data_IF_845256001302
#
_entry.id   IF_845256001302
#
_cell.length_a   1.000
_cell.length_b   1.000
_cell.length_c   1.000
_cell.angle_alpha   90.00
_cell.angle_beta   90.00
_cell.angle_gamma   90.00
#
_symmetry.space_group_name_H-M   'P 1'
#
loop_
_entity.id
_entity.type
_entity.pdbx_description
1 polymer ?
#
# COMPACT_ATOMS: atom_id res chain seq x y z
N UNK A 1 16.10 -7.62 3.04
CA UNK A 1 15.84 -7.07 1.99
C UNK A 1 15.53 -7.36 0.91
N UNK A 2 14.69 -7.79 0.23
CA UNK A 2 14.57 -8.03 -1.08
C UNK A 2 15.29 -7.35 -2.22
N UNK A 3 15.98 -7.14 -2.84
CA UNK A 3 16.55 -6.29 -3.93
C UNK A 3 15.72 -6.49 -4.97
N UNK A 4 14.90 -5.70 -5.56
CA UNK A 4 13.76 -5.59 -6.96
C UNK A 4 14.59 -4.78 -8.20
N UNK A 5 14.22 -5.67 -9.81
CA UNK A 5 14.06 -5.16 -10.44
C UNK A 5 13.23 -3.88 -10.80
N UNK A 6 12.88 -2.91 -10.78
CA UNK A 6 12.16 -1.73 -11.17
C UNK A 6 12.13 -1.14 -12.14
N UNK A 7 12.81 -1.67 -13.38
CA UNK A 7 13.43 -0.67 -14.77
C UNK A 7 12.24 -1.75 -15.90
N UNK A 8 11.68 -2.36 -15.55
CA UNK A 8 10.84 -3.32 -16.41
C UNK A 8 9.65 -4.51 -15.76
N UNK A 9 8.79 -3.54 -14.80
CA UNK A 9 7.72 -4.32 -14.53
C UNK A 9 6.50 -4.67 -15.19
N UNK A 10 6.01 -6.13 -15.28
CA UNK A 10 4.90 -6.54 -15.90
C UNK A 10 3.67 -5.85 -14.80
N UNK A 11 2.50 -4.78 -16.40
CA UNK A 11 2.23 -4.53 -15.65
C UNK A 11 0.26 -4.79 -15.79
N UNK A 12 -0.46 -5.26 -14.85
CA UNK A 12 -1.74 -5.64 -14.78
C UNK A 12 -2.28 -4.47 -14.88
N UNK A 13 -4.02 -4.85 -14.53
CA UNK A 13 -4.88 -3.45 -14.45
C UNK A 13 -4.87 -2.90 -13.47
N UNK A 14 -4.07 -2.15 -12.97
CA UNK A 14 -3.90 -0.63 -12.23
C UNK A 14 -2.48 -1.07 -11.43
N UNK A 15 -2.21 -2.22 -11.45
CA UNK A 15 -0.65 -2.45 -10.30
C UNK A 15 0.33 -3.30 -10.97
N UNK A 16 1.71 -3.22 -10.60
CA UNK A 16 2.31 -3.37 -11.26
C UNK A 16 2.83 -4.76 -10.38
N UNK A 17 4.00 -5.78 -11.11
CA UNK A 17 4.69 -6.53 -10.29
C UNK A 17 5.84 -6.41 -11.11
N UNK A 18 7.01 -6.35 -9.86
CA UNK A 18 8.61 -6.38 -9.69
C UNK A 18 9.01 -7.51 -10.07
N UNK A 19 9.96 -8.14 -11.21
CA UNK A 19 10.92 -9.10 -10.90
C UNK A 19 11.94 -9.20 -9.33
N UNK A 20 12.31 -9.72 -8.87
CA UNK A 20 13.42 -10.21 -8.22
C UNK A 20 14.59 -10.52 -8.96
N UNK A 21 15.60 -9.49 -7.72
CA UNK A 21 16.77 -9.16 -7.90
C UNK A 21 17.34 -10.54 -8.79
N UNK A 22 17.92 -10.34 -10.18
CA UNK A 22 18.90 -11.63 -10.75
C UNK A 22 17.66 -12.56 -10.59
N UNK A 23 16.36 -12.15 -10.77
CA UNK A 23 15.55 -13.75 -10.65
C UNK A 23 15.62 -14.38 -9.79
N UNK A 24 15.97 -14.55 -8.87
CA UNK A 24 15.84 -15.49 -7.57
C UNK A 24 14.92 -14.51 -6.41
N UNK A 25 13.90 -15.39 -6.60
CA UNK A 25 12.96 -14.94 -5.20
C UNK A 25 11.47 -14.89 -6.19
N UNK A 26 10.48 -14.32 -4.44
CA UNK A 26 9.28 -13.96 -5.55
C UNK A 26 9.22 -13.12 -5.93
N UNK A 27 8.48 -12.72 -6.96
CA UNK A 27 7.76 -11.56 -7.47
C UNK A 27 6.79 -10.51 -6.84
N UNK A 28 7.47 -9.28 -6.20
CA UNK A 28 6.63 -8.58 -5.67
C UNK A 28 5.79 -7.95 -6.36
N UNK A 29 4.11 -8.06 -5.84
CA UNK A 29 3.09 -6.88 -5.92
C UNK A 29 2.91 -5.75 -5.34
N UNK A 30 2.55 -4.22 -6.10
CA UNK A 30 2.06 -3.67 -5.46
C UNK A 30 0.45 -3.57 -5.10
N UNK A 31 -0.13 -2.58 -4.43
CA UNK A 31 -1.54 -2.53 -4.24
C UNK A 31 -1.97 -1.85 -4.91
N UNK A 32 -3.17 -1.92 -5.26
CA UNK A 32 -3.71 -1.53 -6.81
C UNK A 32 -4.56 0.04 -6.63
N UNK A 33 -5.07 -0.04 -5.07
CA UNK A 33 -6.06 0.30 -4.25
C UNK A 33 -5.69 0.42 -2.85
N UNK A 34 -5.58 1.70 -2.15
CA UNK A 34 -5.01 2.68 -0.43
C UNK A 34 -7.03 2.69 -0.34
N UNK A 35 -7.31 2.45 0.63
CA UNK A 35 -8.39 2.78 1.51
C UNK A 35 -8.44 3.06 2.49
N UNK A 36 -8.93 4.05 3.42
CA UNK A 36 -9.46 4.10 4.71
C UNK A 36 -9.73 2.93 5.26
N UNK A 37 -9.05 1.79 6.33
CA UNK A 37 -9.45 0.81 6.85
C UNK A 37 -11.18 1.12 8.09
N UNK A 38 -11.76 0.32 8.08
CA UNK A 38 -12.33 0.33 8.78
C UNK A 38 -12.72 -0.58 9.89
N UNK A 39 -13.07 0.24 11.20
CA UNK A 39 -13.24 -0.04 12.49
C UNK A 39 -14.09 -1.46 12.48
N UNK A 40 -14.38 -1.92 13.61
CA UNK A 40 -15.37 -2.86 14.56
C UNK A 40 -16.55 -1.68 14.07
N UNK A 41 -17.41 -2.03 13.77
CA UNK A 41 -18.42 -1.34 13.50
C UNK A 41 -18.85 -0.81 11.88
N UNK A 42 -18.12 -0.90 11.27
CA UNK A 42 -18.42 -0.12 9.97
C UNK A 42 -17.89 1.28 9.22
N UNK A 43 -17.10 2.24 10.48
CA UNK A 43 -16.85 3.07 10.13
C UNK A 43 -15.36 3.33 9.97
N UNK A 44 -15.34 4.15 9.03
CA UNK A 44 -13.80 4.26 8.61
C UNK A 44 -12.91 4.95 9.81
N UNK A 45 -11.56 4.18 10.25
CA UNK A 45 -10.62 4.61 11.14
C UNK A 45 -9.29 5.79 10.13
N UNK A 46 -10.45 7.11 10.81
CA UNK A 46 -9.88 8.43 10.73
C UNK A 46 -10.42 9.30 11.43
N UNK A 47 -9.71 10.10 12.47
CA UNK A 47 -9.31 10.53 13.12
C UNK A 47 -9.10 11.82 12.66
N UNK A 48 -9.86 13.32 12.94
CA UNK A 48 -9.34 14.80 12.64
C UNK A 48 -9.13 15.32 14.28
N UNK A 49 -8.14 15.74 14.97
CA UNK A 49 -8.11 16.73 16.06
C UNK A 49 -7.92 17.99 15.83
N UNK A 50 -8.50 18.93 16.07
CA UNK A 50 -7.61 20.45 16.42
C UNK A 50 -7.47 20.99 17.63
N UNK A 51 -6.05 21.13 18.17
CA UNK A 51 -5.54 21.67 18.72
C UNK A 51 -5.29 22.94 19.17
N UNK A 52 -6.17 23.78 20.07
CA UNK A 52 -6.08 25.50 20.13
C UNK A 52 -5.70 25.89 21.42
N UNK A 53 -5.24 26.56 22.25
CA UNK A 53 -4.21 27.02 22.94
C UNK A 53 -5.66 27.93 23.62
N UNK A 54 -5.22 27.97 25.00
CA UNK A 54 -6.59 28.61 25.36
C UNK A 54 -6.63 30.06 25.71
N UNK A 55 -5.38 30.63 24.99
CA UNK A 55 -5.24 31.54 24.52
C UNK A 55 -4.50 31.79 23.24
N UNK A 56 -5.13 32.67 22.09
CA UNK A 56 -4.87 32.34 20.73
C UNK A 56 -3.58 32.92 20.37
N UNK A 57 -2.37 34.13 21.43
CA UNK A 57 -1.66 35.38 21.76
C UNK A 57 -0.63 34.61 21.85
N UNK A 58 -0.63 33.21 22.57
CA UNK A 58 0.44 32.71 23.55
C UNK A 58 0.69 31.09 22.42
N UNK A 59 2.04 30.84 22.41
CA UNK A 59 2.20 29.27 22.35
C UNK A 59 1.27 28.11 22.90
N UNK A 60 1.48 26.93 21.92
CA UNK A 60 1.61 26.60 21.18
C UNK A 60 0.51 27.36 20.32
N UNK A 61 0.88 27.85 18.96
CA UNK A 61 -0.15 27.80 17.29
C UNK A 61 -1.00 27.14 17.39
N UNK A 62 -2.40 27.40 17.04
CA UNK A 62 -3.19 26.23 16.93
C UNK A 62 -2.91 25.24 15.56
N UNK A 63 -2.95 24.01 15.49
CA UNK A 63 -2.78 22.83 14.98
C UNK A 63 -3.93 22.00 14.94
N UNK A 64 -3.92 21.21 13.77
CA UNK A 64 -5.04 19.77 13.46
C UNK A 64 -4.10 18.59 13.34
N UNK A 65 -4.24 17.62 13.87
CA UNK A 65 -4.01 16.52 13.73
C UNK A 65 -4.75 15.44 13.01
N UNK A 66 -4.35 15.06 11.69
CA UNK A 66 -5.05 14.03 10.81
C UNK A 66 -4.70 12.91 11.33
N UNK A 67 -5.27 11.52 11.82
CA UNK A 67 -4.37 10.35 11.80
C UNK A 67 -5.68 9.28 10.95
N UNK A 68 -4.78 8.47 10.19
CA UNK A 68 -5.84 7.71 8.97
C UNK A 68 -5.17 6.17 8.95
N UNK A 69 -5.97 4.99 9.38
CA UNK A 69 -5.21 4.12 9.10
C UNK A 69 -5.26 3.55 7.74
N UNK A 70 -4.58 2.89 7.06
CA UNK A 70 -5.09 2.62 5.62
C UNK A 70 -4.84 0.96 5.44
N UNK A 71 -5.66 0.70 4.71
CA UNK A 71 -5.76 -0.61 4.00
C UNK A 71 -5.58 -1.01 2.32
N UNK A 72 -4.17 -1.85 1.79
CA UNK A 72 -3.92 -2.35 0.81
C UNK A 72 -4.54 -2.96 -0.01
N UNK A 73 -5.46 -3.15 -0.66
CA UNK A 73 -5.97 -4.12 -1.73
C UNK A 73 -5.28 -4.61 -2.80
N UNK A 74 -4.71 -6.04 -2.67
CA UNK A 74 -3.86 -6.55 -3.60
C UNK A 74 -4.66 -7.55 -4.55
N UNK A 75 -4.76 -7.30 -5.91
CA UNK A 75 -5.54 -7.80 -6.60
C UNK A 75 -4.66 -9.50 -7.00
N UNK A 76 -4.30 -10.16 -5.85
CA UNK A 76 -3.31 -11.14 -6.13
C UNK A 76 -3.78 -12.38 -7.47
N UNK A 77 -5.37 -12.74 -7.42
CA UNK A 77 -5.51 -14.03 -8.03
C UNK A 77 -5.27 -13.46 -9.65
N UNK A 78 -5.60 -12.36 -10.00
CA UNK A 78 -5.73 -11.57 -11.30
C UNK A 78 -4.04 -11.49 -11.43
N UNK A 79 -3.13 -11.06 -10.47
CA UNK A 79 -1.85 -10.96 -10.72
C UNK A 79 -1.07 -12.23 -10.82
N UNK A 80 -1.67 -13.16 -10.27
CA UNK A 80 -1.15 -14.83 -10.47
C UNK A 80 -0.81 -15.11 -11.26
N UNK A 81 -2.20 -15.14 -12.17
CA UNK A 81 -2.51 -15.47 -13.55
C UNK A 81 -1.93 -15.03 -14.40
N UNK A 82 -1.63 -13.83 -14.50
CA UNK A 82 -0.83 -13.04 -15.60
C UNK A 82 0.77 -12.91 -15.13
N UNK A 83 1.28 -13.30 -14.30
CA UNK A 83 2.51 -13.58 -13.89
C UNK A 83 2.74 -15.04 -14.34
N UNK A 84 2.12 -16.13 -14.40
CA UNK A 84 2.23 -17.03 -14.49
C UNK A 84 1.83 -17.60 -15.90
N UNK A 85 1.32 -16.49 -16.72
CA UNK A 85 1.41 -17.06 -18.50
C UNK A 85 2.80 -16.59 -19.00
N UNK A 86 3.75 -16.20 -17.88
CA UNK A 86 4.98 -15.28 -18.10
C UNK A 86 6.18 -16.24 -17.69
N UNK A 87 5.65 -16.76 -16.11
CA UNK A 87 6.74 -17.58 -15.30
C UNK A 87 5.75 -18.89 -15.19
N UNK A 88 5.31 -19.72 -15.00
CA UNK A 88 4.73 -21.01 -15.25
C UNK A 88 4.52 -20.91 -13.43
N UNK A 89 6.01 -21.07 -13.35
CA UNK A 89 6.63 -21.52 -11.64
C UNK A 89 6.86 -20.72 -10.56
N UNK A 90 6.17 -18.93 -10.88
CA UNK A 90 6.75 -17.94 -10.61
C UNK A 90 5.96 -18.30 -9.21
N UNK A 91 6.25 -17.37 -7.85
CA UNK A 91 5.54 -16.81 -6.65
C UNK A 91 5.65 -15.47 -6.75
N UNK A 92 4.28 -15.05 -5.96
CA UNK A 92 3.94 -14.14 -5.77
C UNK A 92 3.87 -13.43 -4.34
N UNK A 93 4.51 -12.27 -3.93
CA UNK A 93 4.42 -12.19 -2.59
C UNK A 93 3.85 -10.74 -2.77
N UNK A 94 2.95 -10.30 -1.47
CA UNK A 94 3.18 -8.46 -1.56
C UNK A 94 4.09 -8.04 -1.29
N UNK A 95 4.10 -6.49 -1.70
CA UNK A 95 5.28 -5.50 -1.19
C UNK A 95 4.69 -4.80 0.12
N UNK A 96 4.99 -5.66 1.11
CA UNK A 96 4.86 -5.52 2.76
C UNK A 96 3.31 -5.31 3.27
#
# INVERSE_FOLDING_TARGET
MAVLDFQQPIRGNGYPIYYPFEGRGAHLLTPDKLSPAVRPGGLPDVQLQFYRGSNPMLPPQPYGLLDIRLEARYPFEEALVKLRELHPRARLNRLY
#
